data_IF_998801226119
#
_entry.id   IF_998801226119
#
_cell.length_a   1.000
_cell.length_b   1.000
_cell.length_c   1.000
_cell.angle_alpha   90.00
_cell.angle_beta   90.00
_cell.angle_gamma   90.00
#
_symmetry.space_group_name_H-M   'P 1'
#
loop_
_entity.id
_entity.type
_entity.pdbx_description
1 polymer ?
#
# COMPACT_ATOMS: atom_id res chain seq x y z
N UNK A 1 29.04 5.62 -11.99
CA UNK A 1 28.03 6.16 -11.48
C UNK A 1 27.00 6.39 -11.90
N UNK A 2 25.88 5.65 -12.18
CA UNK A 2 25.10 5.65 -12.81
C UNK A 2 23.35 6.11 -12.01
N UNK A 3 22.75 7.34 -12.07
CA UNK A 3 21.45 7.63 -11.32
C UNK A 3 20.39 7.29 -11.94
N UNK A 4 20.27 6.37 -11.24
CA UNK A 4 18.70 5.74 -12.06
C UNK A 4 17.49 6.88 -11.70
N UNK A 5 17.04 7.75 -11.98
CA UNK A 5 16.04 8.85 -11.89
C UNK A 5 14.81 7.58 -11.83
N UNK A 6 14.04 7.18 -10.75
CA UNK A 6 12.30 6.88 -11.11
C UNK A 6 12.01 7.80 -12.14
N UNK A 7 11.64 7.85 -13.17
CA UNK A 7 10.82 8.57 -13.39
C UNK A 7 9.19 8.46 -12.93
N UNK A 8 8.43 9.43 -12.10
CA UNK A 8 7.79 9.57 -11.50
C UNK A 8 6.55 9.70 -13.16
N UNK A 9 5.87 8.64 -13.46
CA UNK A 9 4.51 9.03 -14.48
C UNK A 9 4.09 9.93 -13.60
N UNK A 10 3.86 10.90 -14.81
CA UNK A 10 2.65 12.30 -14.28
C UNK A 10 1.52 12.00 -14.12
N UNK A 11 1.39 12.90 -12.98
CA UNK A 11 -0.06 12.38 -12.14
C UNK A 11 -0.61 13.64 -13.20
N UNK A 12 -1.32 12.69 -13.98
CA UNK A 12 -2.85 12.93 -15.13
C UNK A 12 -3.50 13.81 -13.90
N UNK A 13 -4.11 14.65 -13.42
CA UNK A 13 -4.58 15.61 -12.67
C UNK A 13 -5.85 15.66 -14.02
N UNK A 14 -6.95 14.80 -14.53
CA UNK A 14 -7.61 14.97 -15.81
C UNK A 14 -8.64 14.39 -15.08
N UNK A 15 -9.77 15.19 -15.21
CA UNK A 15 -11.55 14.65 -15.05
C UNK A 15 -11.24 14.02 -16.48
N UNK A 16 -11.56 12.31 -16.43
CA UNK A 16 -11.50 11.87 -17.55
C UNK A 16 -12.50 10.47 -17.21
N UNK A 17 -13.52 10.17 -17.17
CA UNK A 17 -14.07 8.65 -16.84
C UNK A 17 -13.39 7.69 -16.12
N UNK A 18 -12.83 7.48 -15.22
CA UNK A 18 -12.03 6.65 -14.49
C UNK A 18 -12.94 6.49 -13.04
N UNK A 19 -13.39 5.11 -12.45
CA UNK A 19 -14.05 4.94 -11.53
C UNK A 19 -13.42 5.39 -10.22
N UNK A 20 -13.99 5.60 -9.01
CA UNK A 20 -13.51 6.55 -8.14
C UNK A 20 -12.57 5.84 -7.61
N UNK A 21 -11.61 6.43 -6.96
CA UNK A 21 -10.36 6.85 -6.29
C UNK A 21 -10.42 5.61 -5.10
N UNK A 22 -9.73 5.03 -4.80
CA UNK A 22 -9.46 4.35 -3.41
C UNK A 22 -8.43 3.86 -2.84
N UNK A 23 -8.05 4.17 -1.81
CA UNK A 23 -6.92 4.38 -0.74
C UNK A 23 -7.49 3.16 0.49
N UNK A 24 -6.31 2.21 0.43
CA UNK A 24 -7.02 1.00 1.37
C UNK A 24 -5.31 0.73 2.31
N UNK A 25 -5.84 0.76 3.76
CA UNK A 25 -4.54 0.16 4.30
C UNK A 25 -4.07 -1.01 4.86
N UNK A 26 -3.26 -2.03 5.32
CA UNK A 26 -2.78 -2.71 6.54
C UNK A 26 -2.00 -2.45 7.02
N UNK A 27 -1.67 -2.27 8.37
CA UNK A 27 -0.96 -2.24 8.92
C UNK A 27 0.11 -3.31 9.15
N UNK A 28 0.64 -3.88 9.19
CA UNK A 28 2.07 -4.38 9.51
C UNK A 28 2.40 -5.28 10.63
N UNK A 29 1.42 -5.74 11.45
CA UNK A 29 1.35 -6.20 12.99
C UNK A 29 0.71 -7.13 13.09
N UNK A 30 0.60 -8.23 13.98
CA UNK A 30 0.43 -9.59 14.50
C UNK A 30 1.04 -10.45 13.28
N UNK A 31 -0.29 -12.04 13.07
CA UNK A 31 0.03 -12.55 12.42
C UNK A 31 -1.47 -12.06 11.20
N UNK A 32 -1.23 -12.47 9.78
CA UNK A 32 -2.03 -12.57 9.02
C UNK A 32 -3.01 -13.69 8.64
N UNK A 33 -3.97 -13.44 8.80
CA UNK A 33 -5.15 -14.47 9.21
C UNK A 33 -6.17 -14.41 8.15
N UNK A 34 -6.83 -15.58 7.98
CA UNK A 34 -7.53 -16.20 7.05
C UNK A 34 -8.89 -14.68 7.09
N UNK A 35 -9.49 -14.19 8.04
CA UNK A 35 -10.03 -12.94 8.61
C UNK A 35 -9.37 -11.56 7.40
N UNK A 36 -8.79 -11.52 7.38
CA UNK A 36 -7.87 -10.21 6.43
C UNK A 36 -8.40 -10.54 5.07
N UNK A 37 -7.86 -12.10 4.76
CA UNK A 37 -8.13 -12.16 3.48
C UNK A 37 -9.77 -11.97 3.08
N UNK A 38 -10.57 -12.37 3.55
CA UNK A 38 -12.16 -12.81 3.41
C UNK A 38 -12.70 -11.53 3.39
N UNK A 39 -11.77 -10.29 4.87
CA UNK A 39 -12.93 -8.84 4.85
C UNK A 39 -12.04 -8.05 3.94
N UNK A 40 -10.78 -8.19 3.56
CA UNK A 40 -10.85 -6.88 2.46
C UNK A 40 -9.98 -7.64 1.37
N UNK A 41 -9.14 -8.38 1.72
CA UNK A 41 -7.98 -8.92 0.17
C UNK A 41 -8.81 -8.94 -1.32
N UNK A 42 -9.85 -10.25 -0.63
CA UNK A 42 -10.37 -10.80 -1.52
C UNK A 42 -11.94 -9.87 -2.39
N UNK A 43 -11.50 -8.78 -2.07
CA UNK A 43 -12.58 -7.78 -2.28
C UNK A 43 -11.43 -6.85 -3.35
N UNK A 44 -10.65 -6.68 -2.41
CA UNK A 44 -9.30 -5.55 -3.31
C UNK A 44 -9.26 -6.01 -4.82
N UNK A 45 -9.18 -7.41 -5.41
CA UNK A 45 -8.76 -7.84 -6.23
C UNK A 45 -9.58 -7.45 -7.07
N UNK A 46 -10.44 -7.77 -7.00
CA UNK A 46 -11.81 -7.37 -8.14
C UNK A 46 -11.58 -5.72 -8.17
N UNK A 47 -11.74 -5.12 -6.88
CA UNK A 47 -11.53 -3.38 -6.68
C UNK A 47 -10.63 -2.61 -7.85
N UNK A 48 -9.13 -3.03 -7.58
CA UNK A 48 -8.70 -3.04 -8.64
C UNK A 48 -8.95 -2.89 -10.15
N UNK A 49 -9.91 -3.20 -10.65
CA UNK A 49 -10.06 -2.94 -12.06
C UNK A 49 -11.18 -2.21 -12.80
N UNK A 50 -11.79 -1.57 -11.29
CA UNK A 50 -13.00 -1.30 -11.65
C UNK A 50 -12.64 0.30 -10.97
N UNK A 51 -11.60 0.66 -9.81
CA UNK A 51 -11.13 2.05 -9.54
C UNK A 51 -9.45 2.11 -9.43
N UNK A 52 -9.29 3.49 -9.50
CA UNK A 52 -8.13 4.14 -9.34
C UNK A 52 -7.84 3.46 -7.94
N UNK A 53 -6.73 2.45 -7.43
CA UNK A 53 -6.81 1.76 -6.28
C UNK A 53 -5.13 2.11 -6.03
N UNK A 54 -5.23 2.30 -4.32
CA UNK A 54 -3.61 2.45 -3.70
C UNK A 54 -3.96 1.03 -2.44
N UNK A 55 -2.96 0.87 -2.67
CA UNK A 55 -2.77 -0.28 -1.42
C UNK A 55 -1.24 0.19 -0.59
N UNK A 56 -1.82 0.78 0.86
CA UNK A 56 -0.97 1.16 1.89
C UNK A 56 0.14 0.34 2.94
N UNK A 57 0.91 0.36 2.71
CA UNK A 57 1.54 -0.89 4.03
C UNK A 57 1.57 0.13 4.65
N UNK A 58 0.85 0.13 5.95
CA UNK A 58 1.11 1.42 6.84
C UNK A 58 2.05 0.88 7.95
N UNK A 59 2.83 1.30 8.14
CA UNK A 59 4.63 1.06 8.85
C UNK A 59 4.44 1.99 9.84
N UNK A 60 4.35 3.52 9.68
CA UNK A 60 4.23 4.28 10.57
C UNK A 60 2.93 4.42 11.39
N UNK A 61 2.17 3.53 11.31
CA UNK A 61 0.70 3.58 12.08
C UNK A 61 0.99 2.32 12.85
N UNK A 62 2.05 1.24 12.36
CA UNK A 62 2.35 0.35 13.79
C UNK A 62 3.15 0.65 15.00
N UNK A 63 4.15 1.49 14.25
CA UNK A 63 5.87 2.16 15.33
C UNK A 63 4.63 3.09 16.90
N UNK A 64 3.23 3.54 16.59
CA UNK A 64 2.33 3.89 17.85
C UNK A 64 2.53 3.10 19.14
N UNK A 65 3.13 1.78 19.19
CA UNK A 65 2.84 1.16 19.80
C UNK A 65 4.55 0.52 19.64
N UNK A 66 4.92 -0.03 21.27
CA UNK A 66 6.23 -0.94 20.78
C UNK A 66 6.19 -1.84 19.84
N UNK A 67 6.99 -1.63 18.82
CA UNK A 67 7.59 -2.81 17.85
C UNK A 67 8.97 -2.90 18.28
N UNK A 68 9.29 -4.16 17.92
CA UNK A 68 10.66 -5.35 17.69
C UNK A 68 10.69 -4.88 16.05
N UNK A 69 11.87 -3.89 15.70
CA UNK A 69 11.94 -3.25 15.05
C UNK A 69 12.35 -4.27 13.18
N UNK A 70 13.35 -5.51 13.76
CA UNK A 70 13.50 -6.54 12.93
C UNK A 70 12.30 -7.37 12.59
N UNK A 71 11.37 -7.21 13.21
CA UNK A 71 10.02 -8.30 12.93
C UNK A 71 9.15 -7.15 12.56
N UNK A 72 8.88 -5.91 12.74
CA UNK A 72 7.95 -4.81 11.57
C UNK A 72 8.98 -4.57 10.28
N UNK A 73 10.44 -5.09 10.30
CA UNK A 73 10.78 -4.75 9.13
C UNK A 73 10.28 -6.48 7.72
N UNK A 74 10.17 -7.69 8.28
CA UNK A 74 9.78 -8.94 8.01
C UNK A 74 8.38 -8.79 7.41
N UNK A 75 7.67 -8.25 8.74
CA UNK A 75 6.26 -8.11 8.96
C UNK A 75 5.76 -7.51 7.47
N UNK A 76 6.64 -5.95 7.62
CA UNK A 76 5.80 -5.18 6.25
C UNK A 76 6.04 -6.26 4.67
N UNK A 77 7.45 -6.62 4.65
CA UNK A 77 7.59 -7.76 3.43
C UNK A 77 6.69 -8.86 3.28
N UNK A 78 6.18 -9.32 4.32
CA UNK A 78 5.34 -10.30 4.29
C UNK A 78 3.88 -9.84 4.03
N UNK A 79 3.60 -8.79 4.25
CA UNK A 79 2.40 -7.97 4.04
C UNK A 79 2.25 -7.29 2.33
N UNK A 80 3.43 -7.48 1.45
CA UNK A 80 3.41 -6.94 0.42
C UNK A 80 3.46 -8.19 -0.15
N UNK A 81 4.08 -9.18 0.08
CA UNK A 81 4.14 -10.59 -0.99
C UNK A 81 2.64 -10.75 -0.67
N UNK A 82 1.76 -10.61 0.44
CA UNK A 82 0.53 -11.51 1.06
C UNK A 82 -0.46 -10.20 -0.54
N UNK A 83 -0.17 -9.39 -0.65
CA UNK A 83 -1.05 -8.59 -1.44
C UNK A 83 -0.80 -9.09 -2.98
N UNK A 84 0.37 -9.18 -3.14
CA UNK A 84 0.88 -9.84 -4.65
C UNK A 84 0.21 -11.38 -4.70
N UNK A 85 0.14 -12.54 -3.50
CA UNK A 85 0.10 -13.54 -3.72
C UNK A 85 -1.75 -13.59 -3.62
N UNK A 86 -2.57 -12.57 -2.94
CA UNK A 86 -3.68 -12.96 -3.09
C UNK A 86 -4.69 -11.91 -4.34
N UNK A 87 -3.43 -11.52 -5.74
CA UNK A 87 -3.75 -11.36 -6.43
C UNK A 87 -4.03 -9.79 -7.09
N UNK A 88 -3.54 -8.82 -5.79
CA UNK A 88 -3.24 -7.44 -6.33
C UNK A 88 -1.99 -7.13 -7.34
N UNK A 89 -2.58 -6.81 -8.28
CA UNK A 89 -1.64 -6.41 -9.16
C UNK A 89 -0.55 -4.87 -8.96
N UNK A 90 0.30 -5.14 -9.25
CA UNK A 90 1.62 -3.92 -9.40
C UNK A 90 1.39 -2.97 -10.87
N UNK A 91 0.94 -3.79 -11.31
CA UNK A 91 0.57 -3.07 -12.81
C UNK A 91 -0.72 -2.32 -12.68
N UNK A 92 -1.56 -2.71 -12.45
CA UNK A 92 -3.44 -2.00 -12.06
C UNK A 92 -2.99 -1.05 -11.00
N UNK A 93 -2.57 -1.74 -9.73
CA UNK A 93 -2.43 -1.03 -8.87
C UNK A 93 -1.68 -0.05 -8.43
N UNK A 94 -1.55 0.69 -7.38
CA UNK A 94 -0.32 1.10 -6.57
C UNK A 94 0.15 0.61 -5.28
N UNK A 95 0.55 0.21 -4.76
CA UNK A 95 1.28 -0.91 -3.91
C UNK A 95 2.52 0.02 -3.25
N UNK A 96 2.68 0.33 -1.98
CA UNK A 96 3.59 1.42 -1.42
C UNK A 96 3.64 0.75 0.10
N UNK A 97 4.84 1.21 0.54
CA UNK A 97 5.24 1.26 2.29
C UNK A 97 4.93 2.88 2.61
N UNK A 98 4.37 3.14 3.52
CA UNK A 98 4.05 4.34 4.31
C UNK A 98 4.90 5.15 3.94
N UNK A 99 6.20 4.64 5.25
CA UNK A 99 7.49 5.30 5.32
C UNK A 99 8.57 5.82 4.29
N UNK A 100 8.21 5.04 2.93
CA UNK A 100 8.93 5.17 1.38
C UNK A 100 7.97 6.61 1.09
N UNK A 101 6.96 6.87 1.46
CA UNK A 101 6.65 8.27 0.72
C UNK A 101 6.44 9.43 1.62
N UNK A 102 7.93 10.29 2.25
CA UNK A 102 7.99 11.48 2.53
C UNK A 102 6.51 12.28 3.00
N UNK A 103 5.66 11.94 1.88
CA UNK A 103 4.70 13.26 1.43
C UNK A 103 3.12 12.54 2.82
N UNK A 104 3.59 11.70 3.02
CA UNK A 104 2.74 11.06 4.25
C UNK A 104 2.71 11.57 5.68
N UNK A 105 4.27 11.93 5.95
CA UNK A 105 4.61 12.86 6.86
C UNK A 105 4.56 14.14 6.70
N UNK A 106 5.07 14.94 6.04
CA UNK A 106 5.01 15.72 5.18
C UNK A 106 3.30 17.01 5.85
N UNK A 107 2.45 15.75 4.87
CA UNK A 107 1.37 16.21 4.91
C UNK A 107 0.14 15.98 6.76
N UNK A 108 0.75 15.16 7.19
CA UNK A 108 -0.06 14.68 8.75
C UNK A 108 0.39 16.08 9.76
N UNK A 109 2.25 17.31 9.35
CA UNK A 109 2.48 17.66 9.89
C UNK A 109 1.47 19.32 9.79
N UNK A 110 1.43 19.21 8.32
CA UNK A 110 0.46 20.43 8.22
C UNK A 110 -1.18 20.15 8.60
#
# INVERSE_FOLDING_TARGET
MTNTRVQARPTQIGDAGIGSRVLSGIMPTGDLHIGNYLGALRNWTQMQHEHESYFCIVDLHAITTPQDPARLHEKTREVAALYIAAGIEPKVSRIFVQSHVHNHTELAWI
#
